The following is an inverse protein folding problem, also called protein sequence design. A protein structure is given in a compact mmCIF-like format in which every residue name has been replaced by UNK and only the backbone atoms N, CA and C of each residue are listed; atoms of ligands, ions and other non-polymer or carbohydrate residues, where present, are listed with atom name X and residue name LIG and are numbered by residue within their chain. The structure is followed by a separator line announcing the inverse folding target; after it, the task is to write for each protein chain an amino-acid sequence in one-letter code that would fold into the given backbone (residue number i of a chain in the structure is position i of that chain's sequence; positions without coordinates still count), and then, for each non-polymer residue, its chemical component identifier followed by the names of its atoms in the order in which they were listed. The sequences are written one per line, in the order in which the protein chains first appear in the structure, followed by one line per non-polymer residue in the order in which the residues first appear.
data_IF_840604217531
#
_entry.id   IF_840604217531
#
_cell.length_a   1.000
_cell.length_b   1.000
_cell.length_c   1.000
_cell.angle_alpha   90.00
_cell.angle_beta   90.00
_cell.angle_gamma   90.00
#
_symmetry.space_group_name_H-M   'P 1'
#
loop_
_entity.id
_entity.type
_entity.pdbx_description
1 polymer ?
#
# COMPACT_ATOMS: atom_id res chain seq x y z
N UNK A 1 -45.97 -9.75 -17.05
CA UNK A 1 -46.15 -8.27 -17.36
C UNK A 1 -47.19 -7.80 -16.69
N UNK A 2 -48.36 -8.50 -16.45
CA UNK A 2 -49.88 -7.58 -15.66
C UNK A 2 -49.11 -8.22 -14.56
N UNK A 3 -48.96 -9.24 -13.77
CA UNK A 3 -48.31 -9.12 -12.22
C UNK A 3 -47.18 -7.82 -11.52
N UNK A 4 -46.39 -7.40 -12.43
CA UNK A 4 -45.77 -6.37 -12.22
C UNK A 4 -46.10 -5.24 -12.46
N UNK A 5 -46.97 -4.59 -13.24
CA UNK A 5 -47.94 -3.69 -12.97
C UNK A 5 -48.60 -3.54 -11.95
N UNK A 6 -49.34 -4.83 -11.50
CA UNK A 6 -49.94 -5.17 -10.41
C UNK A 6 -48.97 -4.47 -9.01
N UNK A 7 -47.83 -5.16 -9.00
CA UNK A 7 -47.03 -5.06 -7.85
C UNK A 7 -46.60 -3.53 -7.58
N UNK A 8 -46.71 -2.99 -8.46
CA UNK A 8 -46.33 -1.70 -9.19
C UNK A 8 -47.02 -0.70 -8.59
N UNK A 9 -48.92 -1.07 -9.11
CA UNK A 9 -50.15 -0.59 -8.52
C UNK A 9 -49.60 -0.40 -7.09
N UNK A 10 -49.73 -1.44 -6.22
CA UNK A 10 -49.84 -1.95 -5.23
C UNK A 10 -48.89 -1.08 -4.41
N UNK A 11 -47.03 -0.86 -4.54
CA UNK A 11 -46.55 -0.32 -3.57
C UNK A 11 -46.77 1.18 -3.95
N UNK A 12 -47.16 1.80 -4.89
CA UNK A 12 -47.53 3.13 -4.76
C UNK A 12 -48.78 3.71 -4.23
N UNK A 13 -49.69 2.65 -3.97
CA UNK A 13 -50.87 2.94 -3.22
C UNK A 13 -50.71 2.49 -1.51
N UNK A 14 -49.93 1.66 -1.17
CA UNK A 14 -49.02 1.73 0.03
C UNK A 14 -48.48 2.52 0.53
N UNK A 15 -47.55 3.66 -0.35
CA UNK A 15 -46.54 4.27 -0.29
C UNK A 15 -47.74 5.66 -0.02
N UNK A 16 -48.83 6.23 -1.18
CA UNK A 16 -49.74 6.74 -0.61
C UNK A 16 -50.44 7.05 0.90
N UNK A 17 -50.76 5.50 1.30
CA UNK A 17 -51.53 5.08 2.48
C UNK A 17 -50.35 5.78 3.56
N UNK A 18 -49.35 5.19 3.80
CA UNK A 18 -48.16 5.28 4.55
C UNK A 18 -47.88 7.20 4.59
N UNK A 19 -47.58 7.77 3.60
CA UNK A 19 -47.11 8.91 3.61
C UNK A 19 -48.92 10.37 3.81
N UNK A 20 -50.07 9.55 3.67
CA UNK A 20 -51.05 10.43 3.99
C UNK A 20 -51.33 11.45 2.83
N UNK A 21 -50.95 10.74 1.49
CA UNK A 21 -50.84 11.39 0.26
C UNK A 21 -52.41 11.34 -0.73
N UNK A 22 -53.19 10.37 -0.15
CA UNK A 22 -54.20 9.75 -0.84
C UNK A 22 -55.02 10.52 -1.87
N UNK A 23 -54.93 11.91 -1.97
CA UNK A 23 -55.35 12.99 -1.88
C UNK A 23 -55.20 14.11 -2.10
N UNK A 24 -53.79 14.37 -2.30
CA UNK A 24 -52.71 15.25 -2.70
C UNK A 24 -52.90 15.83 -3.98
N UNK A 25 -52.84 17.09 -4.66
CA UNK A 25 -53.07 17.95 -5.34
C UNK A 25 -51.91 17.37 -6.93
N UNK A 26 -52.02 16.99 -7.93
CA UNK A 26 -50.99 16.73 -8.73
C UNK A 26 -49.66 17.29 -8.65
N UNK A 27 -49.68 18.63 -8.72
CA UNK A 27 -48.56 19.56 -8.58
C UNK A 27 -47.84 19.43 -7.35
N UNK A 28 -48.50 19.63 -6.04
CA UNK A 28 -47.54 18.85 -4.67
C UNK A 28 -47.67 17.54 -4.96
N UNK A 29 -47.58 16.28 -5.37
CA UNK A 29 -47.19 15.13 -5.95
C UNK A 29 -46.03 15.47 -6.41
N UNK A 30 -45.83 15.87 -7.52
CA UNK A 30 -44.60 16.44 -8.79
C UNK A 30 -43.40 17.34 -7.40
N UNK A 31 -43.53 18.14 -6.95
CA UNK A 31 -42.66 18.79 -6.41
C UNK A 31 -42.27 17.86 -5.04
N UNK A 32 -43.02 16.83 -4.29
CA UNK A 32 -42.42 16.06 -3.29
C UNK A 32 -42.00 15.15 -3.74
N UNK A 33 -42.14 14.52 -5.05
CA UNK A 33 -41.52 13.54 -5.67
C UNK A 33 -39.90 14.37 -6.22
N UNK A 34 -39.77 15.10 -6.71
CA UNK A 34 -38.75 15.79 -7.31
C UNK A 34 -37.63 16.33 -6.16
N UNK A 35 -38.35 16.75 -4.75
CA UNK A 35 -37.59 16.95 -3.33
C UNK A 35 -36.99 15.34 -3.13
N UNK A 36 -37.83 14.57 -3.46
CA UNK A 36 -37.32 13.15 -2.56
C UNK A 36 -36.34 12.56 -3.49
N UNK A 37 -36.80 12.73 -4.89
CA UNK A 37 -35.18 12.40 -6.16
C UNK A 37 -34.24 13.31 -5.99
N UNK A 38 -34.05 14.38 -5.48
CA UNK A 38 -32.99 15.05 -5.17
C UNK A 38 -31.92 14.69 -4.05
N UNK A 39 -33.20 14.69 -2.73
CA UNK A 39 -32.63 13.77 -1.37
C UNK A 39 -31.49 12.52 -1.73
N UNK A 40 -32.24 11.04 -2.80
CA UNK A 40 -31.62 9.85 -2.72
C UNK A 40 -30.48 10.32 -3.51
N UNK A 41 -30.23 11.32 -4.26
CA UNK A 41 -29.25 11.72 -5.46
C UNK A 41 -27.95 12.48 -4.71
N UNK A 42 -28.01 13.19 -3.97
CA UNK A 42 -27.29 13.77 -2.61
C UNK A 42 -26.72 12.73 -1.87
N UNK A 43 -27.93 11.94 -1.02
CA UNK A 43 -27.10 10.31 -0.68
C UNK A 43 -26.47 9.31 -1.28
N UNK A 44 -26.70 9.20 -2.83
CA UNK A 44 -26.08 8.81 -3.92
C UNK A 44 -24.50 9.32 -3.94
N UNK A 45 -24.41 10.24 -4.00
CA UNK A 45 -23.28 10.89 -4.22
C UNK A 45 -22.32 11.12 -2.86
N UNK A 46 -22.53 11.05 -1.34
CA UNK A 46 -22.33 10.96 -0.92
C UNK A 46 -21.33 9.92 -0.57
N UNK A 47 -22.63 8.41 -0.81
CA UNK A 47 -22.33 7.27 -0.59
C UNK A 47 -21.32 6.69 -1.48
N UNK A 48 -21.47 7.38 -3.00
CA UNK A 48 -20.22 7.14 -4.00
C UNK A 48 -18.54 7.50 -3.08
N UNK A 49 -18.96 9.13 -2.89
CA UNK A 49 -17.68 9.56 -2.56
C UNK A 49 -17.11 9.14 -1.32
N UNK A 50 -17.29 8.09 -0.58
CA UNK A 50 -17.36 7.44 0.99
C UNK A 50 -16.65 6.43 -0.03
N UNK A 51 -17.28 5.36 -0.34
CA UNK A 51 -17.04 4.25 -0.70
C UNK A 51 -16.19 4.42 -2.24
N UNK A 52 -15.59 5.14 -2.64
CA UNK A 52 -14.39 5.41 -3.37
C UNK A 52 -12.96 5.34 -2.50
N UNK A 53 -12.82 3.68 -3.05
CA UNK A 53 -11.47 3.23 -3.00
C UNK A 53 -10.08 3.90 -3.01
N UNK A 54 -9.43 3.41 -2.07
CA UNK A 54 -7.68 4.34 -2.50
C UNK A 54 -7.59 4.14 -3.74
N UNK A 55 -7.06 4.76 -4.48
CA UNK A 55 -6.83 4.97 -6.05
C UNK A 55 -5.55 5.40 -6.36
N UNK A 56 -4.54 4.97 -7.14
CA UNK A 56 -3.68 5.12 -8.25
C UNK A 56 -2.49 6.20 -7.79
N UNK A 57 -3.21 7.09 -6.98
CA UNK A 57 -2.68 8.33 -6.72
C UNK A 57 -2.49 8.05 -4.76
N UNK A 58 -2.96 7.26 -4.05
CA UNK A 58 -2.41 6.96 -2.74
C UNK A 58 -0.82 6.69 -2.89
N UNK A 59 -0.26 7.52 -1.89
CA UNK A 59 1.15 7.09 -1.49
C UNK A 59 1.14 6.47 0.53
N UNK A 60 2.19 5.83 -0.14
CA UNK A 60 2.03 4.81 0.87
C UNK A 60 3.73 4.99 1.59
N UNK A 61 4.03 5.53 2.84
CA UNK A 61 5.14 5.45 3.59
C UNK A 61 5.51 4.73 4.43
N UNK A 62 6.27 3.79 4.42
CA UNK A 62 6.51 2.52 5.44
C UNK A 62 7.74 2.77 6.31
N UNK A 63 7.53 2.99 7.37
CA UNK A 63 8.51 3.13 7.83
C UNK A 63 9.07 1.93 9.03
N UNK A 64 9.77 0.90 9.23
CA UNK A 64 9.92 -0.44 9.83
C UNK A 64 11.02 -0.89 10.81
N UNK A 65 11.54 -1.57 11.18
CA UNK A 65 12.17 -2.28 11.66
C UNK A 65 12.33 -3.88 10.99
N UNK A 66 13.55 -4.16 10.76
CA UNK A 66 13.31 -6.02 10.13
C UNK A 66 14.26 -6.42 10.27
N UNK A 67 14.71 -7.90 10.44
CA UNK A 67 15.85 -8.65 10.68
C UNK A 67 16.16 -9.03 8.53
N UNK A 68 14.70 -9.25 7.99
CA UNK A 68 15.06 -9.48 6.06
C UNK A 68 14.47 -8.08 5.70
N UNK A 69 15.34 -7.88 4.60
CA UNK A 69 14.59 -7.10 3.54
C UNK A 69 15.29 -7.65 2.35
N UNK A 70 13.79 -7.86 2.16
CA UNK A 70 14.44 -8.21 -0.20
C UNK A 70 13.57 -6.95 -1.01
N UNK A 71 14.51 -6.55 -2.28
CA UNK A 71 13.92 -6.08 -3.07
C UNK A 71 14.21 -6.95 -4.91
N UNK A 72 13.66 -6.44 -5.48
CA UNK A 72 14.01 -6.79 -6.84
C UNK A 72 13.77 -5.83 -8.16
N UNK A 73 14.95 -5.37 -8.47
CA UNK A 73 15.19 -4.93 -9.39
C UNK A 73 14.11 -4.59 -10.48
N UNK A 74 13.57 -3.72 -10.78
CA UNK A 74 13.01 -2.76 -12.06
C UNK A 74 13.41 -2.42 -13.47
N UNK A 75 12.67 -1.67 -14.16
CA UNK A 75 13.31 -0.96 -15.19
C UNK A 75 14.40 0.34 -14.86
N UNK A 76 14.24 1.32 -13.88
CA UNK A 76 15.08 1.78 -13.15
C UNK A 76 15.92 1.07 -12.15
N UNK A 77 17.54 1.32 -12.34
CA UNK A 77 18.20 1.03 -11.59
C UNK A 77 18.86 1.43 -10.15
N UNK A 78 18.82 0.71 -8.84
CA UNK A 78 19.44 1.57 -7.72
C UNK A 78 21.17 2.07 -8.35
N UNK A 79 21.30 3.13 -7.50
CA UNK A 79 22.59 3.73 -7.51
C UNK A 79 23.44 2.87 -6.96
N UNK A 80 25.03 3.02 -7.22
CA UNK A 80 25.97 1.42 -7.12
C UNK A 80 26.05 1.34 -5.26
N UNK A 81 26.09 0.65 -4.78
CA UNK A 81 26.01 0.16 -3.38
C UNK A 81 27.26 -0.02 -2.51
N UNK A 82 28.00 1.43 -1.90
CA UNK A 82 29.20 1.48 -1.42
C UNK A 82 29.10 0.23 -0.01
N UNK A 83 30.18 -0.91 -0.35
CA UNK A 83 30.54 -2.00 0.59
C UNK A 83 31.89 -1.64 1.34
N UNK A 84 31.71 -1.63 2.97
CA UNK A 84 33.02 -1.51 3.48
C UNK A 84 32.98 -2.58 4.56
N UNK A 85 34.56 -3.05 5.06
CA UNK A 85 34.79 -4.00 5.68
C UNK A 85 34.10 -5.44 5.85
N UNK A 86 34.19 -5.92 4.02
CA UNK A 86 33.46 -7.85 3.71
C UNK A 86 34.68 -7.90 3.18
N UNK A 87 33.59 -9.70 3.75
CA UNK A 87 34.25 -10.88 2.38
C UNK A 87 32.94 -10.98 1.40
N UNK A 88 33.22 -11.86 0.19
CA UNK A 88 32.02 -12.00 -0.82
C UNK A 88 32.60 -13.80 -0.93
N UNK A 89 31.42 -14.17 -1.49
CA UNK A 89 31.43 -15.27 -1.83
C UNK A 89 30.73 -15.51 -3.22
N UNK A 90 31.41 -15.75 -4.63
CA UNK A 90 31.14 -16.13 -5.62
C UNK A 90 30.23 -17.27 -5.45
N UNK A 91 29.23 -17.60 -6.62
CA UNK A 91 28.36 -18.74 -6.39
C UNK A 91 27.36 -18.60 -4.98
N UNK A 92 27.31 -18.22 -4.02
CA UNK A 92 27.14 -18.43 -2.88
C UNK A 92 27.73 -19.83 -2.26
N UNK A 93 29.24 -19.85 -2.03
CA UNK A 93 30.18 -20.69 -2.01
C UNK A 93 31.22 -20.21 -0.57
N UNK A 94 31.64 -20.84 -0.45
CA UNK A 94 33.06 -20.45 0.68
C UNK A 94 33.11 -18.93 0.54
N UNK A 95 33.23 -17.93 1.80
CA UNK A 95 33.40 -16.89 1.57
C UNK A 95 34.90 -16.12 1.57
N UNK A 96 35.26 -15.59 1.21
CA UNK A 96 36.71 -14.95 0.46
C UNK A 96 37.68 -14.96 2.24
N UNK A 97 38.76 -15.37 2.33
CA UNK A 97 39.75 -15.33 3.25
C UNK A 97 39.91 -13.95 3.26
N UNK A 98 40.49 -12.99 3.10
CA UNK A 98 40.62 -12.07 2.35
C UNK A 98 38.96 -10.83 3.51
N UNK A 99 39.12 -10.15 4.15
CA UNK A 99 38.92 -8.83 4.05
C UNK A 99 38.81 -7.54 3.79
N UNK A 100 38.45 -7.17 3.12
CA UNK A 100 38.46 -5.74 1.87
C UNK A 100 37.72 -4.77 2.25
N UNK A 101 38.38 -3.83 2.34
CA UNK A 101 38.02 -2.31 2.78
C UNK A 101 37.26 -1.58 2.45
N UNK A 102 36.60 -1.72 0.75
CA UNK A 102 35.95 -0.98 -0.19
C UNK A 102 35.63 -1.67 -1.04
N UNK A 103 34.41 -2.06 -1.66
CA UNK A 103 34.04 -1.99 -2.95
C UNK A 103 32.40 -1.91 -3.49
N UNK A 104 31.95 -1.69 -4.48
CA UNK A 104 30.89 -1.29 -5.04
C UNK A 104 30.56 -2.08 -5.92
N UNK A 105 29.41 -2.23 -5.22
CA UNK A 105 27.96 -3.13 -6.07
C UNK A 105 26.93 -2.59 -6.85
N UNK A 106 27.15 -3.03 -8.28
CA UNK A 106 26.31 -2.63 -8.86
C UNK A 106 24.86 -3.47 -9.22
N UNK A 107 24.28 -3.41 -8.97
CA UNK A 107 22.79 -4.01 -9.13
C UNK A 107 21.97 -4.18 -10.13
N UNK A 108 22.16 -5.19 -11.44
CA UNK A 108 21.67 -5.16 -12.48
C UNK A 108 20.21 -5.79 -12.80
N UNK A 109 19.31 -5.69 -13.41
CA UNK A 109 18.40 -5.75 -13.88
C UNK A 109 18.12 -7.44 -13.36
N UNK A 110 16.51 -7.37 -12.71
CA UNK A 110 16.06 -9.20 -13.18
C UNK A 110 17.29 -9.55 -11.32
N UNK A 111 17.81 -8.89 -11.24
CA UNK A 111 18.32 -9.29 -10.06
C UNK A 111 17.76 -9.21 -8.37
N UNK A 112 17.72 -10.34 -7.08
CA UNK A 112 16.67 -10.22 -6.03
C UNK A 112 17.77 -10.06 -5.51
N UNK A 113 18.13 -8.95 -4.65
CA UNK A 113 18.65 -8.45 -3.40
C UNK A 113 17.66 -9.01 -2.30
N UNK A 114 18.75 -9.76 -1.25
CA UNK A 114 18.26 -10.44 0.04
C UNK A 114 19.17 -9.66 0.65
N UNK A 115 18.96 -9.15 1.81
CA UNK A 115 19.47 -8.45 3.22
C UNK A 115 19.01 -8.93 4.53
N UNK A 116 19.99 -9.81 5.28
CA UNK A 116 19.64 -10.60 6.55
C UNK A 116 20.67 -10.26 7.15
N UNK A 117 20.13 -9.49 8.32
CA UNK A 117 20.89 -9.57 9.56
C UNK A 117 21.19 -10.21 10.50
N UNK A 118 22.04 -10.88 11.06
CA UNK A 118 22.33 -11.87 11.97
C UNK A 118 23.46 -11.26 12.87
N UNK A 119 22.85 -12.08 13.72
CA UNK A 119 23.41 -12.12 15.16
C UNK A 119 25.13 -11.49 15.25
N UNK A 120 25.60 -10.17 15.99
CA UNK A 120 26.83 -10.02 16.09
C UNK A 120 27.22 -8.50 15.20
N UNK A 121 26.37 -8.03 14.96
CA UNK A 121 26.76 -6.44 13.79
C UNK A 121 27.44 -7.11 12.25
N UNK A 122 26.62 -7.95 11.63
CA UNK A 122 26.89 -8.84 10.45
C UNK A 122 25.80 -8.69 9.67
N UNK A 123 25.82 -8.05 8.78
CA UNK A 123 25.19 -8.37 7.59
C UNK A 123 25.45 -8.75 6.44
N UNK A 124 24.62 -9.73 5.92
CA UNK A 124 24.75 -10.83 4.75
C UNK A 124 23.73 -9.90 3.93
N UNK A 125 24.37 -9.88 2.28
CA UNK A 125 23.35 -9.70 1.04
C UNK A 125 24.08 -11.02 0.34
N UNK A 126 22.87 -11.20 -0.47
CA UNK A 126 22.60 -12.11 -1.07
C UNK A 126 22.15 -11.94 -2.20
N UNK A 127 22.88 -11.91 -3.52
CA UNK A 127 22.02 -11.36 -4.95
C UNK A 127 21.65 -12.80 -5.61
N UNK A 128 20.63 -13.34 -5.57
CA UNK A 128 19.95 -14.18 -6.99
C UNK A 128 19.58 -13.86 -8.00
N UNK A 129 19.64 -14.06 -9.40
CA UNK A 129 18.99 -13.74 -10.38
C UNK A 129 17.29 -14.10 -9.86
N UNK A 130 16.75 -12.93 -10.06
CA UNK A 130 14.99 -12.99 -9.86
C UNK A 130 14.54 -14.44 -10.65
N UNK A 131 13.63 -14.95 -10.33
CA UNK A 131 12.87 -16.28 -10.70
C UNK A 131 12.37 -15.65 -11.92
N UNK A 132 12.03 -16.48 -13.05
CA UNK A 132 11.55 -15.44 -14.11
C UNK A 132 10.21 -15.63 -14.13
N UNK A 133 9.54 -14.45 -14.03
CA UNK A 133 8.12 -14.19 -14.05
C UNK A 133 8.10 -13.61 -15.44
N UNK A 134 7.21 -14.28 -16.51
CA UNK A 134 6.74 -13.84 -17.07
C UNK A 134 6.90 -12.96 -18.42
N UNK A 135 7.84 -13.52 -19.57
CA UNK A 135 7.78 -13.30 -21.18
C UNK A 135 8.73 -13.40 -21.60
N UNK A 136 8.79 -14.56 -22.19
CA UNK A 136 10.05 -15.56 -23.00
C UNK A 136 10.53 -14.52 -24.03
N UNK A 137 9.94 -13.23 -24.62
CA UNK A 137 10.75 -13.17 -26.01
C UNK A 137 11.86 -12.39 -26.13
N UNK A 138 12.03 -11.77 -25.05
CA UNK A 138 13.81 -11.01 -24.52
C UNK A 138 14.38 -12.25 -24.39
N UNK A 139 14.79 -13.30 -23.98
CA UNK A 139 15.86 -14.37 -23.88
C UNK A 139 16.74 -14.58 -24.55
N UNK A 140 17.07 -14.21 -26.26
CA UNK A 140 18.16 -14.05 -26.80
C UNK A 140 19.14 -12.72 -26.75
N UNK A 141 18.54 -12.31 -26.03
CA UNK A 141 20.16 -11.43 -25.67
C UNK A 141 20.60 -11.08 -24.32
N UNK A 142 22.04 -11.67 -24.74
CA UNK A 142 22.86 -11.77 -23.32
C UNK A 142 22.80 -12.32 -22.13
N UNK A 143 23.88 -13.26 -21.75
CA UNK A 143 23.69 -13.55 -20.42
C UNK A 143 24.15 -12.33 -19.57
N UNK A 144 23.20 -11.45 -18.94
CA UNK A 144 23.14 -10.45 -17.87
C UNK A 144 24.28 -11.06 -17.00
N UNK A 145 25.86 -10.61 -16.66
CA UNK A 145 26.29 -10.94 -15.41
C UNK A 145 26.21 -9.29 -14.71
N UNK A 146 25.96 -9.68 -13.44
CA UNK A 146 26.40 -8.80 -12.19
C UNK A 146 27.59 -8.43 -12.56
N UNK A 147 28.25 -6.78 -11.50
CA UNK A 147 29.04 -6.66 -11.60
C UNK A 147 29.40 -6.08 -9.88
N UNK A 148 30.67 -6.67 -9.39
CA UNK A 148 31.15 -5.94 -8.16
C UNK A 148 32.12 -5.52 -7.92
N UNK A 149 32.54 -4.26 -7.82
CA UNK A 149 34.05 -4.00 -8.06
C UNK A 149 34.81 -3.97 -6.41
N UNK A 150 35.81 -4.51 -6.33
CA UNK A 150 36.58 -4.24 -5.38
C UNK A 150 37.73 -4.12 -5.18
N UNK A 151 38.43 -2.79 -4.50
CA UNK A 151 39.55 -1.95 -4.68
C UNK A 151 40.13 -1.98 -5.97
N UNK A 152 38.90 -1.56 -7.34
CA UNK A 152 39.19 -0.99 -8.32
C UNK A 152 39.57 -2.23 -9.20
N UNK A 153 39.27 -3.30 -8.87
CA UNK A 153 39.08 -5.03 -9.53
C UNK A 153 37.71 -5.35 -9.84
N UNK A 154 37.48 -5.37 -10.93
CA UNK A 154 35.94 -6.26 -11.54
C UNK A 154 35.79 -7.41 -11.35
N UNK A 155 34.74 -7.88 -10.82
CA UNK A 155 34.51 -8.99 -10.02
C UNK A 155 33.12 -9.50 -10.36
N UNK A 156 32.70 -10.04 -12.16
CA UNK A 156 32.01 -10.53 -12.59
C UNK A 156 31.07 -11.83 -12.00
N UNK A 157 29.45 -11.73 -12.02
CA UNK A 157 29.52 -12.76 -11.31
C UNK A 157 27.74 -13.12 -12.29
N UNK A 158 27.26 -14.83 -12.19
CA UNK A 158 26.57 -15.18 -12.83
C UNK A 158 25.19 -15.24 -12.59
N UNK A 159 25.25 -15.58 -11.26
CA UNK A 159 24.07 -16.50 -10.75
C UNK A 159 23.80 -15.92 -9.56
N UNK A 160 25.03 -16.45 -8.44
CA UNK A 160 24.78 -15.42 -6.95
C UNK A 160 25.82 -15.17 -6.55
N UNK A 161 25.78 -14.02 -5.45
CA UNK A 161 26.70 -13.53 -5.18
C UNK A 161 26.23 -13.13 -3.76
N UNK A 162 27.16 -13.57 -2.41
CA UNK A 162 27.15 -13.48 -0.97
C UNK A 162 28.16 -12.44 -0.76
N UNK A 163 27.72 -11.56 -0.07
CA UNK A 163 28.64 -10.54 0.44
C UNK A 163 28.24 -10.31 2.08
N UNK A 164 29.23 -10.54 3.01
CA UNK A 164 28.76 -10.73 4.48
C UNK A 164 30.20 -9.49 4.72
N UNK A 165 29.15 -7.89 5.31
CA UNK A 165 29.43 -6.48 5.93
C UNK A 165 29.45 -6.80 7.46
N UNK A 166 30.73 -6.93 8.52
CA UNK A 166 31.25 -6.32 9.43
C UNK A 166 31.24 -4.68 10.40
N UNK A 167 30.03 -4.64 10.44
CA UNK A 167 30.04 -3.31 11.21
C UNK A 167 31.04 -3.16 12.43
N UNK A 168 31.59 -2.09 12.32
CA UNK A 168 32.80 -2.00 13.19
C UNK A 168 32.75 -0.25 13.66
N UNK A 169 33.89 -0.28 14.72
CA UNK A 169 33.77 1.59 15.19
C UNK A 169 34.13 2.63 13.90
N UNK A 170 34.82 1.68 13.09
CA UNK A 170 35.33 2.69 11.75
C UNK A 170 34.00 2.46 10.31
N UNK A 171 33.35 1.77 10.68
CA UNK A 171 32.09 1.39 9.65
C UNK A 171 30.83 0.82 10.59
N UNK A 172 30.49 1.90 11.02
CA UNK A 172 29.30 1.72 12.12
C UNK A 172 28.30 1.59 11.23
N UNK A 173 27.84 1.97 10.25
CA UNK A 173 26.44 2.17 9.64
C UNK A 173 26.95 1.64 8.05
N UNK A 174 25.87 0.80 7.54
CA UNK A 174 25.45 0.80 6.52
C UNK A 174 24.24 0.93 5.79
N UNK A 175 24.25 1.81 4.32
CA UNK A 175 22.78 3.07 3.96
C UNK A 175 22.95 2.90 2.95
N UNK A 176 22.11 2.32 2.52
CA UNK A 176 22.12 2.82 0.73
C UNK A 176 20.25 2.60 -0.08
N UNK A 177 20.32 3.39 -1.43
CA UNK A 177 18.93 3.52 -1.74
C UNK A 177 18.42 1.99 -2.88
N UNK A 178 17.47 1.95 -2.21
CA UNK A 178 17.09 0.63 -3.16
C UNK A 178 15.90 1.31 -4.08
N UNK A 179 15.70 0.67 -5.45
CA UNK A 179 14.66 1.08 -6.17
C UNK A 179 14.26 -0.53 -6.69
N UNK A 180 12.88 -0.86 -6.49
CA UNK A 180 12.26 -1.50 -7.04
C UNK A 180 11.19 -2.07 -6.61
N UNK A 181 10.99 -3.30 -6.53
CA UNK A 181 9.55 -4.08 -5.43
C UNK A 181 10.49 -4.58 -4.21
N UNK A 182 10.04 -3.50 -3.13
CA UNK A 182 10.77 -4.06 -1.60
C UNK A 182 9.54 -4.70 -1.19
N UNK A 183 10.09 -5.51 -0.41
CA UNK A 183 9.16 -6.95 0.38
C UNK A 183 10.45 -6.49 1.99
N UNK A 184 9.43 -6.34 3.37
CA UNK A 184 9.66 -6.47 4.58
C UNK A 184 9.08 -7.64 5.06
N UNK A 185 10.60 -8.05 5.95
CA UNK A 185 10.04 -9.25 6.81
C UNK A 185 10.07 -10.32 5.62
N UNK A 186 9.73 -11.82 5.46
CA UNK A 186 9.29 -13.03 4.90
C UNK A 186 8.39 -13.58 5.53
N UNK A 187 7.47 -14.05 4.00
CA UNK A 187 7.03 -14.93 4.62
C UNK A 187 6.91 -16.34 5.29
N UNK A 188 6.42 -16.18 6.37
CA UNK A 188 6.47 -17.57 7.44
C UNK A 188 5.90 -18.48 6.93
N UNK A 189 6.55 -20.06 6.65
CA UNK A 189 6.17 -21.04 6.64
C UNK A 189 6.52 -22.14 7.51
N UNK A 190 5.22 -23.16 7.56
CA UNK A 190 5.74 -24.23 8.56
C UNK A 190 7.28 -25.22 8.58
N UNK A 191 7.71 -24.80 7.85
CA UNK A 191 9.22 -25.30 7.38
C UNK A 191 10.15 -25.08 8.83
N UNK A 192 10.35 -26.28 9.60
CA UNK A 192 11.48 -26.44 10.56
C UNK A 192 13.00 -26.34 9.68
N UNK A 193 13.54 -25.30 10.00
CA UNK A 193 15.38 -25.28 10.38
C UNK A 193 15.39 -23.46 10.21
N UNK A 194 15.10 -22.86 11.51
CA UNK A 194 16.05 -21.36 11.73
C UNK A 194 14.87 -20.62 12.01
N UNK A 195 16.04 -19.61 12.93
CA UNK A 195 14.83 -18.62 13.48
C UNK A 195 14.58 -17.97 12.12
N UNK A 196 13.26 -17.62 11.42
CA UNK A 196 12.90 -16.59 10.57
C UNK A 196 13.28 -15.82 11.03
N UNK A 197 14.09 -14.49 9.71
CA UNK A 197 13.95 -13.24 10.12
C UNK A 197 13.26 -12.48 9.93
N UNK A 198 12.48 -11.35 11.15
CA UNK A 198 10.98 -10.82 11.44
C UNK A 198 11.45 -9.42 10.79
N UNK A 199 10.06 -9.10 10.79
CA UNK A 199 9.58 -8.02 10.82
C UNK A 199 9.37 -7.56 12.13
N UNK A 200 9.94 -6.37 13.09
CA UNK A 200 10.08 -6.57 14.44
C UNK A 200 9.22 -5.51 14.50
N UNK A 201 8.68 -3.71 14.30
CA UNK A 201 8.72 -2.82 14.56
C UNK A 201 8.18 -1.91 12.96
N UNK A 202 7.37 -1.24 13.27
CA UNK A 202 7.35 0.16 12.11
C UNK A 202 5.61 0.74 12.42
N UNK A 203 5.77 1.39 11.59
CA UNK A 203 4.31 1.96 10.81
C UNK A 203 3.96 2.34 9.09
N UNK A 204 2.82 2.60 8.65
CA UNK A 204 2.39 2.43 7.23
C UNK A 204 1.57 3.69 7.33
N UNK A 205 2.64 4.86 6.90
CA UNK A 205 1.54 6.12 6.78
C UNK A 205 0.96 6.23 5.32
N UNK A 206 -0.61 6.55 5.38
CA UNK A 206 -1.09 6.29 3.88
C UNK A 206 -1.61 7.83 3.90
N UNK A 207 -1.14 8.37 2.53
CA UNK A 207 -1.54 9.33 1.96
C UNK A 207 -2.09 9.83 0.91
N UNK A 208 -3.47 10.14 1.28
CA UNK A 208 -4.32 10.30 -0.06
C UNK A 208 -5.16 11.73 -0.62
N UNK A 209 -5.82 11.77 -1.47
CA UNK A 209 -6.50 12.98 -1.97
C UNK A 209 -7.55 13.39 -1.84
N UNK A 210 -7.77 14.82 -1.51
CA UNK A 210 -9.29 14.99 -1.26
C UNK A 210 -10.35 15.44 -2.36
N UNK A 211 -11.26 15.12 -2.28
CA UNK A 211 -12.42 14.65 -3.51
C UNK A 211 -12.42 16.18 -4.35
N UNK A 212 -12.49 17.01 -3.59
CA UNK A 212 -12.81 18.41 -4.52
C UNK A 212 -11.34 19.14 -4.95
N UNK A 213 -10.69 19.46 -4.00
CA UNK A 213 -9.61 20.02 -4.27
C UNK A 213 -8.25 19.51 -4.77
N UNK A 214 -8.35 17.86 -4.64
CA UNK A 214 -6.54 17.40 -4.50
C UNK A 214 -5.38 17.56 -3.53
N UNK A 215 -6.39 18.13 -2.27
CA UNK A 215 -4.93 18.54 -1.49
C UNK A 215 -4.82 16.83 -0.58
N UNK A 216 -3.71 16.73 -0.25
CA UNK A 216 -3.73 15.48 0.72
C UNK A 216 -3.70 15.50 1.71
N UNK A 217 -4.40 14.56 2.75
CA UNK A 217 -4.78 14.54 3.50
C UNK A 217 -3.90 12.96 3.74
N UNK A 218 -3.91 12.61 5.48
CA UNK A 218 -2.66 11.57 5.96
C UNK A 218 -4.34 10.74 6.90
N UNK A 219 -4.23 9.36 6.58
CA UNK A 219 -5.04 8.34 7.45
C UNK A 219 -4.36 8.09 9.09
N UNK A 220 -4.78 7.45 9.73
CA UNK A 220 -4.28 7.43 10.96
C UNK A 220 -3.31 6.20 10.65
N UNK A 221 -2.36 6.39 11.09
CA UNK A 221 -1.33 5.55 10.39
C UNK A 221 -1.54 3.76 10.73
N UNK A 222 -1.23 2.99 10.62
CA UNK A 222 -1.51 1.33 10.46
C UNK A 222 -0.08 0.61 11.25
N UNK A 223 -0.08 0.15 12.26
CA UNK A 223 1.09 -0.04 13.45
C UNK A 223 1.25 -1.44 13.06
N UNK A 224 2.48 -1.45 12.27
CA UNK A 224 3.26 -3.10 11.97
C UNK A 224 3.65 -3.69 13.47
N UNK A 225 3.15 -5.17 13.80
CA UNK A 225 3.15 -5.91 14.66
C UNK A 225 4.57 -6.78 13.82
N UNK A 226 5.62 -7.61 15.50
CA UNK A 226 6.00 -8.37 15.34
C UNK A 226 5.67 -9.76 14.02
N UNK A 227 6.70 -9.60 13.68
CA UNK A 227 5.85 -10.86 12.67
C UNK A 227 5.25 -10.84 11.65
N UNK A 228 4.54 -9.41 11.11
CA UNK A 228 3.91 -9.06 9.89
C UNK A 228 4.90 -9.41 8.68
N UNK A 229 4.62 -9.83 7.95
CA UNK A 229 4.90 -10.01 6.43
C UNK A 229 4.36 -8.21 6.09
N UNK A 230 5.05 -7.40 4.93
CA UNK A 230 4.80 -6.61 3.97
C UNK A 230 5.19 -6.42 2.69
N UNK A 231 3.90 -6.67 1.66
CA UNK A 231 4.53 -6.71 0.18
C UNK A 231 3.37 -6.14 -0.25
N UNK A 232 3.71 -5.36 -1.88
CA UNK A 232 2.97 -5.01 -2.49
C UNK A 232 2.45 -5.69 -3.81
N UNK A 233 1.09 -6.27 -4.21
CA UNK A 233 1.08 -6.76 -5.58
C UNK A 233 0.57 -5.65 -6.56
N UNK A 234 1.96 -5.00 -7.46
CA UNK A 234 1.46 -3.86 -8.26
C UNK A 234 1.28 -4.52 -9.66
N UNK A 235 0.03 -4.57 -10.06
CA UNK A 235 -0.29 -4.55 -11.20
C UNK A 235 0.79 -3.95 -12.50
N UNK A 236 1.43 -2.97 -12.63
CA UNK A 236 2.01 -2.56 -13.19
C UNK A 236 3.48 -1.43 -12.47
N UNK A 237 4.37 -1.89 -13.49
CA UNK A 237 5.74 -1.17 -13.39
C UNK A 237 5.73 0.37 -12.24
N UNK A 238 5.35 -0.27 -10.78
CA UNK A 238 5.64 0.93 -9.76
C UNK A 238 6.80 0.72 -9.01
N UNK A 239 7.74 1.13 -9.69
CA UNK A 239 9.31 1.21 -8.61
C UNK A 239 8.74 1.75 -7.56
N UNK A 240 9.07 0.75 -6.50
CA UNK A 240 8.94 1.50 -5.04
C UNK A 240 10.57 2.17 -4.76
N UNK A 241 10.61 3.12 -3.71
CA UNK A 241 11.96 3.78 -3.29
C UNK A 241 12.46 3.44 -2.22
N UNK A 242 13.29 3.15 -1.90
CA UNK A 242 13.81 2.69 -0.20
C UNK A 242 15.20 3.16 0.32
N UNK A 243 15.19 3.53 1.76
CA UNK A 243 15.95 4.07 2.26
C UNK A 243 16.21 2.64 3.36
N UNK A 244 17.44 1.71 3.32
CA UNK A 244 17.70 0.76 3.67
C UNK A 244 19.13 1.37 4.79
N UNK A 245 19.13 0.98 6.12
CA UNK A 245 19.87 1.59 6.82
C UNK A 245 20.12 0.15 8.37
N UNK A 246 21.28 -0.10 8.37
CA UNK A 246 21.80 -0.53 9.13
C UNK A 246 22.85 -0.53 10.08
N UNK A 247 22.66 -0.04 11.47
CA UNK A 247 23.71 0.66 12.16
C UNK A 247 24.12 -0.57 13.24
N UNK A 248 25.31 -0.33 13.88
CA UNK A 248 26.37 -1.32 14.44
C UNK A 248 24.98 -0.96 15.87
N UNK A 249 24.73 -2.20 16.69
CA UNK A 249 24.46 -2.73 17.82
C UNK A 249 23.13 -2.62 18.01
N UNK A 250 22.48 -2.61 16.77
CA UNK A 250 20.62 -2.55 16.55
C UNK A 250 20.65 -4.00 16.48
N UNK A 251 19.54 -3.98 16.73
CA UNK A 251 18.28 -5.55 16.68
C UNK A 251 18.13 -5.79 14.88
N UNK A 252 17.61 -4.53 14.19
CA UNK A 252 17.07 -4.70 13.20
C UNK A 252 17.55 -4.11 12.21
N UNK A 253 17.41 -4.22 11.10
CA UNK A 253 17.29 -2.82 9.90
C UNK A 253 16.53 -1.89 9.83
N UNK A 254 16.63 -0.76 9.80
CA UNK A 254 15.64 0.18 9.40
C UNK A 254 15.52 0.35 7.96
N UNK A 255 14.34 0.21 7.40
CA UNK A 255 13.60 0.79 6.15
C UNK A 255 12.75 1.51 6.23
N UNK A 256 12.55 2.29 5.04
CA UNK A 256 12.08 3.50 4.89
C UNK A 256 11.33 3.55 3.28
N UNK A 257 10.55 3.13 3.01
CA UNK A 257 9.86 2.35 1.83
C UNK A 257 9.08 3.58 1.80
N UNK A 258 8.96 4.16 0.21
CA UNK A 258 7.97 4.64 -0.48
C UNK A 258 7.88 4.01 -1.17
N UNK A 259 6.08 4.32 -1.58
CA UNK A 259 5.23 3.64 -2.75
C UNK A 259 4.59 4.72 -3.51
N UNK A 260 3.89 4.22 -4.09
CA UNK A 260 2.96 5.22 -4.86
C UNK A 260 2.11 4.21 -5.77
N UNK A 261 0.57 4.03 -5.73
CA UNK A 261 -0.57 3.09 -5.75
C UNK A 261 -0.23 1.59 -5.79
N UNK A 262 -1.30 1.11 -6.09
CA UNK A 262 -1.56 -0.65 -5.43
C UNK A 262 -1.94 -0.77 -4.24
N UNK A 263 -2.00 -2.16 -4.23
CA UNK A 263 -2.36 -2.57 -3.26
C UNK A 263 -1.09 -3.19 -2.28
N UNK A 264 -1.02 -2.68 -1.02
CA UNK A 264 -0.58 -3.10 -0.05
C UNK A 264 -0.72 -3.88 0.85
N UNK A 265 -0.76 -5.21 1.08
CA UNK A 265 -1.13 -6.18 2.14
C UNK A 265 -0.03 -6.33 3.38
N UNK A 266 -0.76 -6.70 3.97
CA UNK A 266 0.04 -6.97 5.49
C UNK A 266 -0.65 -8.70 6.09
N UNK A 267 0.47 -9.51 5.90
CA UNK A 267 0.62 -10.44 6.16
C UNK A 267 0.89 -10.85 7.77
N UNK A 268 -0.27 -11.69 8.54
CA UNK A 268 0.38 -11.90 9.66
C UNK A 268 0.37 -13.60 9.80
N UNK A 269 1.29 -13.99 10.59
CA UNK A 269 1.58 -15.83 9.89
C UNK A 269 0.30 -16.10 10.67
N UNK A 270 -0.06 -17.19 10.15
CA UNK A 270 -1.16 -18.74 9.92
C UNK A 270 -2.70 -17.25 9.43
N UNK A 271 -2.13 -16.50 8.80
CA UNK A 271 -3.43 -14.80 8.73
C UNK A 271 -3.62 -14.90 7.29
N UNK A 272 -4.63 -14.69 7.03
CA UNK A 272 -4.78 -14.25 5.75
C UNK A 272 -4.12 -12.82 5.24
N UNK A 273 -3.82 -12.18 3.76
CA UNK A 273 -3.00 -11.06 3.58
C UNK A 273 -4.16 -10.37 4.30
N UNK A 274 -3.84 -8.84 4.33
CA UNK A 274 -5.28 -8.23 4.74
C UNK A 274 -4.35 -7.12 3.70
N UNK A 275 -5.35 -6.19 3.15
CA UNK A 275 -5.50 -5.16 2.28
C UNK A 275 -5.36 -4.20 3.41
N UNK A 276 -4.44 -3.18 2.99
CA UNK A 276 -4.71 -2.09 3.80
C UNK A 276 -5.74 -0.73 2.91
N UNK A 277 -6.66 -1.32 3.60
CA UNK A 277 -8.00 -0.49 3.27
C UNK A 277 -8.47 1.22 4.26
N UNK A 278 -8.52 1.89 3.33
CA UNK A 278 -9.21 3.13 4.31
C UNK A 278 -10.52 2.53 4.86
N UNK A 279 -10.98 3.20 5.94
CA UNK A 279 -12.47 2.88 6.58
C UNK A 279 -13.03 4.18 5.88
N UNK A 280 -14.08 4.29 6.39
CA UNK A 280 -15.49 5.53 6.57
C UNK A 280 -14.77 6.44 7.38
N UNK A 281 -15.17 5.94 8.95
CA UNK A 281 -14.71 6.77 9.58
C UNK A 281 -13.49 7.19 9.91
N UNK A 282 -12.08 6.59 9.39
CA UNK A 282 -10.76 7.33 8.97
C UNK A 282 -10.92 8.38 7.87
N UNK A 283 -11.72 7.77 6.91
CA UNK A 283 -12.01 8.83 5.71
C UNK A 283 -12.79 10.37 5.92
N UNK A 284 -13.83 10.09 6.63
CA UNK A 284 -14.57 11.62 7.35
C UNK A 284 -13.62 11.86 8.70
N UNK A 285 -12.82 11.35 9.30
CA UNK A 285 -11.96 12.01 10.64
C UNK A 285 -10.77 12.49 9.82
N UNK A 286 -10.64 12.25 8.51
CA UNK A 286 -9.00 12.83 8.35
C UNK A 286 -9.10 13.41 6.86
N UNK A 287 -10.14 13.39 6.49
CA UNK A 287 -10.34 14.42 4.85
C UNK A 287 -11.50 15.69 5.73
N UNK A 288 -11.12 16.63 6.00
CA UNK A 288 -12.00 18.06 6.17
C UNK A 288 -12.63 18.30 5.38
N UNK A 289 -12.67 17.89 4.07
CA UNK A 289 -13.53 18.73 2.65
C UNK A 289 -14.45 17.49 2.97
N UNK A 290 -14.64 16.52 3.28
CA UNK A 290 -15.22 15.57 2.66
C UNK A 290 -16.27 15.67 4.48
N UNK A 291 -15.62 15.82 5.32
CA UNK A 291 -16.62 16.12 6.42
C UNK A 291 -17.31 17.37 6.50
N UNK A 292 -16.90 18.83 5.96
CA UNK A 292 -17.30 19.87 5.59
C UNK A 292 -18.76 19.04 4.69
N UNK A 293 -18.50 19.15 3.88
CA UNK A 293 -19.48 18.59 2.59
C UNK A 293 -20.22 17.84 3.03
N UNK A 294 -20.05 16.65 4.08
CA UNK A 294 -21.35 15.71 4.50
C UNK A 294 -21.99 16.84 5.93
N UNK A 295 -21.41 17.89 6.32
CA UNK A 295 -21.96 18.52 7.53
C UNK A 295 -23.54 19.13 6.30
N UNK A 296 -22.62 19.95 5.75
CA UNK A 296 -23.60 20.79 4.96
C UNK A 296 -24.90 19.51 4.15
N UNK A 297 -24.35 18.34 3.37
CA UNK A 297 -25.26 17.91 2.99
C UNK A 297 -26.46 17.21 3.92
N UNK A 298 -25.91 17.14 5.11
CA UNK A 298 -27.11 16.44 6.45
C UNK A 298 -28.08 17.52 6.74
N UNK A 299 -27.84 18.53 6.94
CA UNK A 299 -27.93 20.08 6.83
C UNK A 299 -29.53 20.15 5.99
N UNK A 300 -29.11 20.61 4.96
CA UNK A 300 -29.71 20.37 3.86
C UNK A 300 -30.77 19.44 3.57
N UNK A 301 -30.53 18.07 3.95
CA UNK A 301 -31.37 17.02 3.49
C UNK A 301 -32.31 17.54 4.58
N UNK A 302 -32.35 17.59 6.02
CA UNK A 302 -32.65 17.71 7.28
C UNK A 302 -34.09 19.25 6.39
N UNK A 303 -33.24 19.85 6.08
CA UNK A 303 -34.19 21.17 5.15
C UNK A 303 -35.26 20.30 4.20
N UNK A 304 -34.49 19.98 3.30
CA UNK A 304 -35.92 19.58 2.36
C UNK A 304 -36.72 18.29 2.97
N UNK A 305 -36.00 17.72 3.99
CA UNK A 305 -37.85 17.13 4.92
C UNK A 305 -38.49 17.62 5.58
N UNK A 306 -38.12 19.28 5.72
CA UNK A 306 -38.61 20.02 6.96
C UNK A 306 -39.25 20.75 5.62
N UNK A 307 -39.30 20.89 4.38
CA UNK A 307 -40.40 21.60 3.00
C UNK A 307 -41.47 20.48 2.87
N UNK A 308 -40.63 19.18 2.65
CA UNK A 308 -41.56 18.53 2.26
C UNK A 308 -42.81 18.13 3.37
N UNK A 309 -42.51 18.05 4.96
CA UNK A 309 -43.52 17.84 5.80
C UNK A 309 -44.36 18.97 5.81
N UNK A 310 -43.97 20.44 5.68
CA UNK A 310 -44.42 21.77 5.45
C UNK A 310 -45.26 21.54 4.28
N UNK A 311 -45.26 21.21 2.86
CA UNK A 311 -46.02 21.08 1.57
C UNK A 311 -47.36 20.27 1.91
N UNK A 312 -47.48 18.95 2.52
CA UNK A 312 -47.62 17.57 2.91
C UNK A 312 -48.81 18.37 4.12
N UNK A 313 -48.58 19.32 5.19
CA UNK A 313 -49.68 19.78 5.89
C UNK A 313 -50.30 20.88 5.78
N UNK A 314 -49.63 21.69 4.41
CA UNK A 314 -50.49 22.97 4.03
C UNK A 314 -51.58 21.88 3.25
N UNK A 315 -51.20 21.30 2.31
CA UNK A 315 -52.16 20.53 1.68
C UNK A 315 -53.38 19.65 2.59
N UNK A 316 -52.84 19.33 3.68
CA UNK A 316 -54.11 18.97 4.89
C UNK A 316 -54.80 19.60 5.53
N UNK A 317 -54.40 20.66 5.23
CA UNK A 317 -55.09 22.11 6.28
C UNK A 317 -56.10 22.98 5.28
N UNK A 318 -56.04 23.16 3.67
CA UNK A 318 -56.28 23.28 2.68
C UNK A 318 -57.53 22.41 2.38
N UNK A 319 -57.73 20.65 2.95
CA UNK A 319 -58.65 20.48 2.61
C UNK A 319 -59.44 20.37 3.95
#
# INVERSE_FOLDING_TARGET
MAAEKIKQVTFIIWLKKQLGIADATPQVLVLVGILCFLIVFILSIITFSVFKKLDDNTKYLITAESEHISYQTTKVLPPPIIIKNFKYAQECGDFSKETYSEGELDVNRNYLLKITRMLNNEVTIVLVKAPKNVNEKEQNKKNIKGYFEIEGEGVEYNNCLAIKVQLNEENPVLEFNAIGHVELGKSITDASDGYYPLLLSGEITVTGETLFFQSTYQFTPYVIKKSDYIYNNSVKDSSQTAIIRVVKDEPGMTAIVSLHGGNLYVQRYRMEPQLIESSFIDRVSNDYELAFSLSIAIVFVQFLFGVINFLLRIEMIHK
#
